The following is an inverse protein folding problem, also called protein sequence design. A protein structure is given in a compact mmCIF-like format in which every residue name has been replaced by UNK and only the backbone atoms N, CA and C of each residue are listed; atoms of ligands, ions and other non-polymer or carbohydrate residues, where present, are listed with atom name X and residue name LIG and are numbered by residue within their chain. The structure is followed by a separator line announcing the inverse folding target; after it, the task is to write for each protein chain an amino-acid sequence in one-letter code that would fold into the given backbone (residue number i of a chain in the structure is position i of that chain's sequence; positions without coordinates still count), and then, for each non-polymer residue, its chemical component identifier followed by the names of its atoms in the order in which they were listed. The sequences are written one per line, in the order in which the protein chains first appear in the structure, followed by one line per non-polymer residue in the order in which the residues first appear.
data_IF_025466727177
#
_entry.id   IF_025466727177
#
_cell.length_a   1.000
_cell.length_b   1.000
_cell.length_c   1.000
_cell.angle_alpha   90.00
_cell.angle_beta   90.00
_cell.angle_gamma   90.00
#
_symmetry.space_group_name_H-M   'P 1'
#
loop_
_entity.id
_entity.type
_entity.pdbx_description
1 polymer ?
#
# COMPACT_ATOMS: atom_id res chain seq x y z
N UNK A 1 -33.69 15.22 -6.82
CA UNK A 1 -33.25 16.07 -6.34
C UNK A 1 -31.95 16.09 -7.09
N UNK A 2 -31.74 16.42 -8.36
CA UNK A 2 -30.20 16.74 -9.20
C UNK A 2 -29.34 17.20 -8.12
N UNK A 3 -28.10 16.55 -8.20
CA UNK A 3 -26.98 16.93 -7.65
C UNK A 3 -26.51 18.03 -8.47
N UNK A 4 -25.80 19.41 -7.96
CA UNK A 4 -25.56 20.16 -8.80
C UNK A 4 -24.54 19.73 -9.02
N UNK A 5 -23.66 20.41 -10.32
CA UNK A 5 -22.83 19.82 -11.22
C UNK A 5 -21.36 19.84 -10.78
N UNK A 6 -21.16 21.05 -9.89
CA UNK A 6 -20.43 20.92 -8.76
C UNK A 6 -19.80 19.78 -7.43
N UNK A 7 -21.10 19.50 -6.82
CA UNK A 7 -21.25 18.23 -6.26
C UNK A 7 -20.75 16.92 -6.86
N UNK A 8 -21.09 17.16 -8.30
CA UNK A 8 -20.75 15.74 -9.14
C UNK A 8 -19.69 15.74 -9.42
N UNK A 9 -18.79 17.11 -9.77
CA UNK A 9 -17.09 16.92 -9.99
C UNK A 9 -16.23 16.71 -8.44
N UNK A 10 -16.80 16.86 -7.49
CA UNK A 10 -16.18 16.93 -6.43
C UNK A 10 -16.04 15.19 -5.72
N UNK A 11 -17.49 14.94 -5.96
CA UNK A 11 -17.68 13.49 -5.86
C UNK A 11 -17.11 12.77 -7.02
N UNK A 12 -16.70 12.82 -7.83
CA UNK A 12 -15.99 11.95 -9.22
C UNK A 12 -14.55 12.48 -8.35
N UNK A 13 -13.99 13.07 -8.17
CA UNK A 13 -12.68 13.63 -7.40
C UNK A 13 -12.51 12.33 -6.64
N UNK A 14 -13.24 12.29 -5.35
CA UNK A 14 -12.86 11.68 -4.34
C UNK A 14 -13.42 10.19 -4.56
N UNK A 15 -14.41 9.97 -5.73
CA UNK A 15 -14.43 8.54 -5.62
C UNK A 15 -13.78 7.85 -6.29
N UNK A 16 -13.07 8.40 -7.15
CA UNK A 16 -11.84 7.73 -8.42
C UNK A 16 -10.55 7.92 -7.04
N UNK A 17 -10.48 8.69 -6.50
CA UNK A 17 -9.44 8.34 -5.80
C UNK A 17 -9.71 7.28 -4.94
N UNK A 18 -10.72 7.14 -4.32
CA UNK A 18 -11.36 5.77 -3.27
C UNK A 18 -10.98 4.82 -4.30
N UNK A 19 -11.59 4.59 -5.46
CA UNK A 19 -11.80 3.45 -6.34
C UNK A 19 -10.57 3.22 -6.49
N UNK A 20 -9.22 3.71 -6.88
CA UNK A 20 -7.79 3.29 -7.25
C UNK A 20 -7.52 3.12 -6.17
N UNK A 21 -7.72 3.34 -4.84
CA UNK A 21 -6.81 3.16 -3.37
C UNK A 21 -7.05 2.06 -3.20
N UNK A 22 -8.47 1.02 -3.93
CA UNK A 22 -9.05 -0.35 -3.30
C UNK A 22 -8.27 -1.43 -4.53
N UNK A 23 -8.02 -2.33 -3.17
CA UNK A 23 -6.87 -3.48 -3.72
C UNK A 23 -7.20 -4.59 -3.48
N UNK A 24 -7.42 -5.85 -3.69
CA UNK A 24 -7.85 -7.61 -3.47
C UNK A 24 -6.54 -8.20 -3.35
N UNK A 25 -6.82 -8.78 -2.04
CA UNK A 25 -6.12 -9.41 -1.27
C UNK A 25 -6.19 -10.73 -1.06
N UNK A 26 -5.34 -11.91 -1.17
CA UNK A 26 -5.71 -13.22 -0.92
C UNK A 26 -5.25 -13.16 1.23
N UNK A 27 -6.07 -14.49 1.21
CA UNK A 27 -5.97 -14.33 2.95
C UNK A 27 -4.54 -14.17 3.71
N UNK A 28 -3.43 -14.66 3.28
CA UNK A 28 -2.44 -14.82 3.52
C UNK A 28 -1.62 -13.68 3.14
N UNK A 29 -2.07 -12.55 2.71
CA UNK A 29 -1.10 -11.32 2.66
C UNK A 29 -1.30 -10.45 3.34
N UNK A 30 -0.45 -9.46 3.71
CA UNK A 30 -0.29 -8.61 4.78
C UNK A 30 0.19 -7.56 4.03
N UNK A 31 0.51 -5.91 4.61
CA UNK A 31 1.40 -4.69 4.23
C UNK A 31 2.70 -4.40 5.23
N UNK A 32 3.94 -4.56 4.53
CA UNK A 32 4.31 -3.78 5.11
C UNK A 32 4.50 -2.37 4.86
N UNK A 33 4.17 -1.07 5.73
CA UNK A 33 3.95 0.18 5.76
C UNK A 33 5.29 0.54 5.52
N UNK A 34 5.60 1.74 5.19
CA UNK A 34 6.94 2.92 5.47
C UNK A 34 5.96 4.15 5.33
N UNK A 35 5.59 5.32 6.19
CA UNK A 35 5.57 6.27 6.25
C UNK A 35 6.80 7.36 5.50
N UNK A 36 6.88 9.08 6.54
CA UNK A 36 7.91 9.58 6.55
C UNK A 36 9.03 9.17 7.41
N UNK A 37 8.48 8.40 8.34
CA UNK A 37 9.63 8.16 9.46
C UNK A 37 10.20 7.03 9.48
N UNK A 38 11.44 6.68 10.23
CA UNK A 38 12.33 5.96 9.91
C UNK A 38 12.58 4.07 9.88
N UNK A 39 10.75 4.09 10.67
CA UNK A 39 10.68 2.65 11.33
C UNK A 39 9.36 2.35 10.13
N UNK A 40 9.26 1.29 10.01
CA UNK A 40 8.32 0.12 9.36
C UNK A 40 7.45 -0.17 9.92
N UNK A 41 5.73 -0.33 9.57
CA UNK A 41 4.48 -1.11 10.52
C UNK A 41 3.78 -1.90 9.73
N UNK A 42 3.51 -3.04 10.18
CA UNK A 42 2.60 -3.95 9.58
C UNK A 42 1.56 -3.46 9.45
N UNK A 43 0.40 -3.82 8.72
CA UNK A 43 -0.93 -3.57 8.24
C UNK A 43 -1.14 -4.84 7.84
N UNK A 44 -2.66 -5.43 8.43
CA UNK A 44 -3.38 -6.34 8.30
C UNK A 44 -4.11 -6.30 7.92
N UNK A 45 -5.29 -6.86 7.08
CA UNK A 45 -6.01 -7.09 5.97
C UNK A 45 -7.59 -7.28 6.73
N UNK A 46 -8.53 -5.75 6.55
CA UNK A 46 -10.33 -6.26 7.37
C UNK A 46 -10.72 -7.71 6.04
N UNK A 47 -10.92 -8.59 7.28
CA UNK A 47 -11.29 -9.69 6.70
C UNK A 47 -12.99 -10.02 6.10
N UNK A 48 -14.06 -8.83 6.49
CA UNK A 48 -14.79 -8.77 6.26
C UNK A 48 -15.90 -8.31 4.78
N UNK A 49 -15.15 -8.40 4.08
CA UNK A 49 -15.42 -8.40 2.37
C UNK A 49 -14.87 -9.32 1.74
N UNK A 50 -15.68 -10.12 1.04
CA UNK A 50 -14.49 -11.13 -0.08
C UNK A 50 -15.41 -11.24 -1.26
N UNK A 51 -14.62 -10.88 -2.06
CA UNK A 51 -14.90 -10.77 -3.85
C UNK A 51 -14.20 -11.38 -4.10
N UNK A 52 -14.42 -12.79 -5.13
CA UNK A 52 -13.92 -14.00 -5.62
C UNK A 52 -12.95 -14.31 -5.31
N UNK A 53 -13.05 -14.53 -4.01
CA UNK A 53 -11.83 -15.70 -2.96
C UNK A 53 -10.98 -14.71 -2.39
N UNK A 54 -10.71 -13.20 -2.30
CA UNK A 54 -9.94 -12.13 -2.44
C UNK A 54 -10.41 -10.83 -1.53
N UNK A 55 -9.80 -10.65 -0.47
CA UNK A 55 -10.52 -9.77 0.86
C UNK A 55 -10.09 -8.19 0.06
N UNK A 56 -11.18 -6.83 0.25
CA UNK A 56 -10.96 -5.71 -0.14
C UNK A 56 -10.33 -4.96 0.95
N UNK A 57 -9.17 -4.69 0.44
CA UNK A 57 -8.63 -3.88 1.53
C UNK A 57 -8.48 -2.41 0.71
N UNK A 58 -8.54 -1.55 2.09
CA UNK A 58 -8.47 -0.20 1.25
C UNK A 58 -7.79 0.50 2.19
N UNK A 59 -6.18 0.82 1.99
CA UNK A 59 -5.32 1.57 2.32
C UNK A 59 -6.04 2.63 3.40
N UNK A 60 -5.29 3.54 4.39
CA UNK A 60 -5.74 4.82 4.83
C UNK A 60 -5.76 5.77 4.07
N UNK A 61 -7.25 6.46 3.95
CA UNK A 61 -7.62 7.44 2.33
C UNK A 61 -6.66 8.79 3.05
N UNK A 62 -6.23 9.06 3.88
CA UNK A 62 -5.42 10.25 4.29
C UNK A 62 -3.73 10.47 3.97
N UNK A 63 -3.44 8.96 4.28
CA UNK A 63 -2.19 8.70 4.24
C UNK A 63 -1.93 7.75 2.74
N UNK A 64 -1.96 8.99 2.05
CA UNK A 64 -1.89 8.57 0.31
C UNK A 64 -0.38 8.69 0.04
N UNK A 65 0.63 9.24 1.17
CA UNK A 65 1.67 9.10 0.79
C UNK A 65 2.36 8.48 1.41
N UNK A 66 2.05 7.29 2.15
CA UNK A 66 2.43 6.21 2.85
C UNK A 66 2.98 5.20 1.63
N UNK A 67 4.42 3.93 1.64
CA UNK A 67 4.19 3.41 0.82
C UNK A 67 3.62 2.08 1.17
N UNK A 68 3.47 1.17 0.65
CA UNK A 68 2.87 -0.19 0.57
C UNK A 68 3.27 -0.98 0.18
N UNK A 69 3.95 -2.15 0.88
CA UNK A 69 5.11 -3.27 -0.25
C UNK A 69 4.43 -4.92 0.76
N UNK A 70 3.56 -5.32 -0.63
CA UNK A 70 2.93 -6.31 -0.32
C UNK A 70 3.53 -7.94 0.29
N UNK A 71 3.32 -8.39 0.78
CA UNK A 71 3.89 -9.00 1.57
C UNK A 71 2.74 -10.85 2.04
N UNK A 72 3.34 -11.92 1.75
CA UNK A 72 2.87 -12.97 2.12
C UNK A 72 3.37 -13.70 3.44
N UNK A 73 2.61 -14.82 3.92
CA UNK A 73 3.27 -15.81 4.32
C UNK A 73 2.12 -17.19 4.20
N UNK A 74 4.08 -18.28 3.89
CA UNK A 74 3.56 -19.39 3.36
C UNK A 74 3.54 -20.36 4.22
N UNK A 75 2.49 -21.19 3.97
CA UNK A 75 2.37 -22.72 4.52
C UNK A 75 3.00 -23.90 4.18
N UNK A 76 3.54 -23.90 2.76
CA UNK A 76 4.44 -24.60 2.54
C UNK A 76 5.43 -25.33 2.07
N UNK A 77 6.74 -23.67 2.61
CA UNK A 77 7.98 -23.97 2.10
C UNK A 77 8.42 -24.72 3.51
N UNK A 78 9.20 -25.62 3.40
CA UNK A 78 9.94 -26.68 3.98
C UNK A 78 11.40 -25.72 4.44
N UNK A 79 12.48 -25.25 3.81
CA UNK A 79 12.99 -24.49 4.73
C UNK A 79 12.57 -22.42 3.70
N UNK A 80 12.75 -21.70 4.91
CA UNK A 80 12.30 -20.56 4.43
C UNK A 80 13.43 -19.98 3.81
N UNK A 81 13.56 -19.43 2.79
CA UNK A 81 14.67 -18.89 2.56
C UNK A 81 14.62 -17.22 2.71
N UNK A 82 15.49 -16.74 3.20
CA UNK A 82 15.93 -15.49 3.06
C UNK A 82 16.51 -14.82 2.22
N UNK A 83 15.95 -13.86 1.58
CA UNK A 83 17.34 -13.16 0.34
C UNK A 83 17.26 -11.82 0.56
N UNK A 84 18.90 -11.88 1.46
CA UNK A 84 18.97 -10.49 2.13
C UNK A 84 18.94 -9.38 1.10
N UNK A 85 19.12 -9.60 0.00
CA UNK A 85 18.68 -8.75 -0.92
C UNK A 85 17.29 -7.69 -1.05
N UNK A 86 15.90 -7.82 -0.48
CA UNK A 86 14.73 -8.15 -0.60
C UNK A 86 14.78 -6.67 0.20
N UNK A 87 15.54 -6.45 1.56
CA UNK A 87 15.08 -6.06 2.88
C UNK A 87 16.24 -4.60 1.89
N UNK A 88 17.31 -4.72 1.53
CA UNK A 88 18.16 -3.51 0.76
C UNK A 88 17.37 -2.94 -0.35
N UNK A 89 16.51 -3.88 -1.17
CA UNK A 89 15.74 -3.48 -2.29
C UNK A 89 14.24 -1.82 -1.77
N UNK A 90 13.64 -2.69 -1.00
CA UNK A 90 12.87 -1.99 0.29
C UNK A 90 12.91 -0.72 1.00
N UNK A 91 14.49 -1.12 1.21
CA UNK A 91 15.34 0.31 1.65
C UNK A 91 15.42 1.41 0.55
N UNK A 92 15.97 0.77 -0.07
CA UNK A 92 16.32 1.75 -1.83
C UNK A 92 14.81 2.53 -1.77
N UNK A 93 13.92 1.94 -2.18
CA UNK A 93 12.54 1.87 -3.07
C UNK A 93 12.04 3.23 -2.29
N UNK A 94 12.20 2.99 -0.19
CA UNK A 94 11.64 3.99 0.34
C UNK A 94 12.77 5.02 0.74
N UNK A 95 13.70 4.44 0.23
CA UNK A 95 14.45 6.16 0.39
C UNK A 95 14.49 7.07 -1.14
N UNK A 96 14.34 6.29 -2.08
CA UNK A 96 14.00 6.78 -3.35
C UNK A 96 12.93 8.05 -3.60
N UNK A 97 11.45 7.16 -2.70
CA UNK A 97 10.64 7.81 -2.77
C UNK A 97 10.77 8.88 -1.81
N UNK A 98 11.17 8.82 -0.46
CA UNK A 98 11.08 9.68 0.74
C UNK A 98 10.49 11.59 0.04
N UNK A 99 11.22 12.00 -1.04
CA UNK A 99 11.21 13.27 -1.51
C UNK A 99 9.77 13.42 -2.18
N UNK A 100 9.17 12.46 -3.21
CA UNK A 100 8.11 12.34 -3.70
C UNK A 100 6.95 12.27 -2.29
N UNK A 101 7.31 11.77 -1.23
CA UNK A 101 6.34 11.62 -0.19
C UNK A 101 5.45 13.15 0.05
N UNK A 102 6.68 14.03 0.41
CA UNK A 102 6.34 15.15 0.80
C UNK A 102 5.59 16.01 -0.52
N UNK A 103 5.90 15.58 -1.80
CA UNK A 103 5.24 16.50 -3.26
C UNK A 103 3.61 15.65 -2.84
N UNK A 104 3.29 14.48 -2.64
CA UNK A 104 2.33 13.57 -2.76
C UNK A 104 1.47 13.98 -1.78
N UNK A 105 1.67 14.75 -0.63
CA UNK A 105 1.08 15.29 0.41
C UNK A 105 -0.02 16.78 -0.05
N UNK A 106 1.77 17.55 -0.56
CA UNK A 106 0.76 18.67 -1.20
C UNK A 106 -0.15 18.49 -2.57
N UNK A 107 0.44 17.83 -3.25
CA UNK A 107 -0.68 17.17 -4.10
C UNK A 107 -2.11 16.50 -3.71
N UNK A 108 -2.07 16.40 -2.68
CA UNK A 108 -3.51 15.57 -1.59
C UNK A 108 -4.30 16.72 -1.54
N UNK A 109 -2.93 17.54 -0.23
CA UNK A 109 -4.14 18.98 -0.39
C UNK A 109 -4.89 19.55 -1.49
N UNK A 110 -3.96 19.78 -2.08
CA UNK A 110 -4.28 20.53 -3.08
C UNK A 110 -5.87 20.01 -4.16
N UNK A 111 -5.58 18.64 -4.40
CA UNK A 111 -6.57 18.04 -4.89
C UNK A 111 -7.62 17.63 -4.13
N UNK A 112 -7.79 17.61 -2.40
CA UNK A 112 -8.96 16.89 -2.15
C UNK A 112 -9.59 17.77 -0.74
N UNK A 113 -8.19 18.94 -0.91
CA UNK A 113 -9.29 20.07 -0.18
C UNK A 113 -9.22 21.33 -0.64
N UNK A 114 -7.85 21.55 -1.42
CA UNK A 114 -8.06 23.43 -1.85
C UNK A 114 -9.32 23.31 -3.06
N UNK A 115 -8.97 22.62 -4.45
CA UNK A 115 -9.87 22.12 -5.29
C UNK A 115 -11.10 22.10 -5.20
N UNK A 116 -11.89 20.99 -4.42
CA UNK A 116 -12.96 21.35 -3.56
C UNK A 116 -13.51 22.55 -3.14
N UNK A 117 -13.02 22.97 -2.17
CA UNK A 117 -13.20 24.48 -1.59
C UNK A 117 -13.51 25.28 -2.44
N UNK A 118 -12.73 25.83 -3.54
CA UNK A 118 -12.25 26.48 -4.98
C UNK A 118 -14.18 26.39 -5.60
N UNK A 119 -14.46 25.44 -5.95
CA UNK A 119 -15.41 24.76 -6.75
C UNK A 119 -16.77 25.14 -5.97
N UNK A 120 -16.36 24.98 -4.70
CA UNK A 120 -18.12 25.07 -3.80
C UNK A 120 -18.04 26.64 -3.52
N UNK A 121 -16.97 27.23 -3.09
CA UNK A 121 -17.30 28.55 -3.09
C UNK A 121 -16.95 29.60 -3.84
N UNK A 122 -16.91 28.95 -5.40
CA UNK A 122 -17.17 29.46 -6.57
C UNK A 122 -16.18 30.67 -6.51
N UNK A 123 -14.87 30.97 -5.72
CA UNK A 123 -13.93 31.75 -6.09
C UNK A 123 -13.30 32.03 -7.33
N UNK A 124 -14.04 31.95 -8.31
CA UNK A 124 -13.52 32.21 -9.97
C UNK A 124 -12.83 31.51 -10.17
N UNK A 125 -12.99 31.05 -12.12
CA UNK A 125 -12.37 30.47 -12.95
C UNK A 125 -10.62 30.68 -12.54
N UNK A 126 -9.91 31.59 -12.94
CA UNK A 126 -8.87 31.76 -12.79
C UNK A 126 -8.12 31.30 -11.84
N UNK A 127 -8.76 31.43 -10.31
CA UNK A 127 -7.88 30.72 -9.32
C UNK A 127 -8.42 28.54 -9.37
N UNK A 128 -9.60 28.52 -10.02
CA UNK A 128 -9.63 27.26 -10.31
C UNK A 128 -8.43 26.45 -11.52
N UNK A 129 -8.10 27.65 -12.60
CA UNK A 129 -7.22 26.98 -13.42
C UNK A 129 -5.64 27.02 -12.83
N UNK A 130 -5.39 28.02 -12.46
CA UNK A 130 -4.50 28.28 -11.21
C UNK A 130 -3.99 26.83 -10.00
N UNK A 131 -4.73 26.32 -9.97
CA UNK A 131 -4.56 25.37 -9.15
C UNK A 131 -4.54 23.93 -9.62
N UNK A 132 -5.46 23.96 -10.89
CA UNK A 132 -5.33 22.70 -12.18
C UNK A 132 -3.46 22.61 -12.22
N UNK A 133 -3.41 23.87 -13.16
CA UNK A 133 -1.91 23.96 -13.36
C UNK A 133 -0.82 23.42 -12.54
N UNK A 134 -1.09 23.88 -11.39
CA UNK A 134 -0.19 23.52 -10.21
C UNK A 134 0.25 21.91 -9.89
N UNK A 135 -1.45 21.46 -10.06
CA UNK A 135 -1.54 19.87 -9.85
C UNK A 135 -0.88 19.00 -10.79
N UNK A 136 -1.02 19.88 -12.05
CA UNK A 136 -0.98 18.68 -13.59
C UNK A 136 1.02 19.10 -13.55
N UNK A 137 1.29 20.00 -13.19
CA UNK A 137 2.63 20.13 -12.87
C UNK A 137 3.44 19.60 -11.75
N UNK A 138 2.86 19.56 -10.86
CA UNK A 138 3.74 18.42 -9.79
C UNK A 138 3.15 16.84 -9.98
N UNK A 139 2.52 16.60 -10.77
CA UNK A 139 2.19 15.31 -11.18
C UNK A 139 3.02 15.11 -11.99
N UNK A 140 3.64 15.84 -13.59
CA UNK A 140 4.40 15.71 -14.41
C UNK A 140 5.78 15.46 -13.58
N UNK A 141 6.02 16.73 -12.87
CA UNK A 141 7.12 16.70 -12.02
C UNK A 141 7.57 15.28 -11.45
N UNK A 142 6.29 14.71 -10.89
CA UNK A 142 6.50 13.26 -10.00
C UNK A 142 6.84 12.09 -10.57
N UNK A 143 6.02 11.97 -11.72
CA UNK A 143 6.12 10.97 -13.43
C UNK A 143 7.89 10.86 -13.50
N UNK A 144 7.93 12.28 -13.57
CA UNK A 144 9.56 12.51 -14.63
C UNK A 144 10.36 11.76 -13.37
N UNK A 145 10.77 12.28 -12.26
CA UNK A 145 11.29 11.97 -11.58
C UNK A 145 11.13 10.21 -10.82
N UNK A 146 10.09 9.98 -11.29
CA UNK A 146 10.10 8.37 -11.25
C UNK A 146 10.79 7.47 -12.71
N UNK A 147 10.44 8.09 -13.67
CA UNK A 147 11.69 7.49 -14.85
C UNK A 147 13.04 8.00 -15.04
N UNK A 148 13.32 8.71 -14.05
CA UNK A 148 14.37 9.31 -13.89
C UNK A 148 15.53 8.32 -13.09
N UNK A 149 14.49 7.74 -11.92
CA UNK A 149 15.01 6.39 -11.28
C UNK A 149 14.15 4.91 -11.41
N UNK A 150 13.83 5.06 -12.86
CA UNK A 150 13.05 3.79 -12.95
C UNK A 150 14.16 2.40 -12.90
N UNK A 151 15.25 2.40 -13.27
CA UNK A 151 16.12 1.40 -12.68
C UNK A 151 16.20 1.44 -11.34
N UNK A 152 16.20 1.92 -10.16
CA UNK A 152 16.57 2.05 -8.75
C UNK A 152 15.07 1.38 -8.40
N UNK A 153 13.76 1.82 -9.20
CA UNK A 153 12.45 1.22 -8.41
C UNK A 153 12.36 -0.27 -9.41
N UNK A 154 13.16 -0.97 -9.79
CA UNK A 154 12.60 -2.05 -10.82
C UNK A 154 11.30 -1.69 -11.73
N UNK A 155 10.91 -0.85 -11.99
CA UNK A 155 10.01 -0.64 -13.04
C UNK A 155 9.84 -1.21 -14.46
N UNK A 156 9.28 -2.13 -14.87
CA UNK A 156 9.02 -1.80 -16.21
C UNK A 156 8.63 -1.01 -17.34
N UNK A 157 8.92 -0.51 -18.56
CA UNK A 157 8.60 0.62 -19.11
C UNK A 157 6.87 0.62 -19.52
N UNK A 158 6.51 -0.59 -19.36
CA UNK A 158 5.13 -0.73 -19.56
C UNK A 158 4.26 -0.35 -18.19
N UNK A 159 4.67 -0.55 -16.97
CA UNK A 159 4.00 0.26 -15.91
C UNK A 159 4.42 1.53 -15.62
N UNK A 160 5.91 2.34 -16.44
CA UNK A 160 5.97 3.69 -16.50
C UNK A 160 5.22 4.21 -17.25
N UNK A 161 4.87 3.55 -18.45
CA UNK A 161 3.47 4.47 -18.91
C UNK A 161 1.81 4.18 -18.78
N UNK A 162 1.77 2.89 -17.98
CA UNK A 162 0.87 3.34 -16.97
C UNK A 162 0.09 4.13 -15.94
N UNK A 163 1.48 4.40 -15.77
CA UNK A 163 1.67 5.57 -14.33
C UNK A 163 1.79 7.20 -15.03
N UNK A 164 2.24 7.93 -16.01
CA UNK A 164 2.23 8.23 -16.53
C UNK A 164 0.81 8.73 -17.48
N UNK A 165 0.27 7.58 -17.97
CA UNK A 165 -1.55 7.79 -18.22
C UNK A 165 -1.93 8.31 -16.81
N UNK A 166 -2.42 7.48 -16.08
CA UNK A 166 -2.87 7.83 -14.54
C UNK A 166 -2.38 9.10 -13.96
N UNK A 167 -1.30 9.44 -14.36
CA UNK A 167 -0.90 10.82 -14.02
C UNK A 167 -1.43 12.41 -15.01
N UNK A 168 -1.95 11.78 -16.16
CA UNK A 168 -2.17 12.46 -16.72
C UNK A 168 -3.71 13.12 -17.09
N UNK A 169 -4.14 11.43 -17.70
CA UNK A 169 -5.87 11.42 -17.58
C UNK A 169 -6.47 11.49 -16.75
N UNK A 170 -6.35 11.41 -15.18
CA UNK A 170 -6.66 11.56 -13.74
C UNK A 170 -5.74 11.54 -12.73
N UNK A 171 -5.45 13.11 -12.57
CA UNK A 171 -4.92 13.37 -11.67
C UNK A 171 -4.95 12.89 -9.94
N UNK A 172 -6.47 12.93 -9.78
CA UNK A 172 -7.28 11.75 -8.70
C UNK A 172 -6.20 10.03 -8.40
N UNK A 173 -6.03 10.09 -9.35
CA UNK A 173 -5.25 8.76 -9.50
C UNK A 173 -3.74 8.76 -9.13
N UNK A 174 -3.21 9.88 -9.34
CA UNK A 174 -2.00 10.43 -9.36
C UNK A 174 -1.84 10.43 -8.09
N UNK A 175 -2.35 10.49 -6.91
CA UNK A 175 -2.24 11.08 -5.32
C UNK A 175 -2.18 9.39 -5.14
N UNK A 176 -2.39 7.79 -5.77
CA UNK A 176 -1.75 6.54 -5.54
C UNK A 176 -0.65 6.48 -6.00
N UNK A 177 0.44 7.57 -6.45
CA UNK A 177 1.15 6.70 -7.77
C UNK A 177 2.82 6.57 -6.54
N UNK A 178 2.74 6.52 -5.22
CA UNK A 178 3.47 6.07 -4.12
C UNK A 178 3.45 4.51 -4.11
N UNK A 179 1.80 4.36 -4.03
CA UNK A 179 1.67 3.10 -3.24
C UNK A 179 1.49 2.15 -4.75
N UNK A 180 1.28 2.68 -6.19
CA UNK A 180 1.37 1.62 -7.02
C UNK A 180 2.66 1.49 -7.20
N UNK A 181 3.57 1.87 -7.41
CA UNK A 181 4.73 1.80 -7.40
C UNK A 181 5.49 0.92 -6.19
N UNK A 182 5.18 1.34 -4.68
CA UNK A 182 5.79 0.44 -3.85
C UNK A 182 5.11 -1.16 -3.98
N UNK A 183 3.67 -1.37 -4.20
CA UNK A 183 2.92 -2.45 -4.19
C UNK A 183 3.44 -3.17 -5.89
N UNK A 184 4.21 -2.29 -6.83
CA UNK A 184 4.78 -3.41 -7.74
C UNK A 184 5.83 -4.00 -7.56
N UNK A 185 6.53 -3.73 -5.95
CA UNK A 185 7.30 -4.74 -5.69
C UNK A 185 7.17 -5.88 -5.14
N UNK A 186 7.35 -7.21 -5.79
CA UNK A 186 7.30 -8.09 -4.85
C UNK A 186 8.11 -9.21 -4.41
N UNK A 187 8.38 -9.15 -3.34
CA UNK A 187 9.59 -10.04 -2.01
C UNK A 187 9.34 -11.42 -2.49
N UNK A 188 10.57 -11.71 -2.70
CA UNK A 188 10.91 -13.52 -2.44
C UNK A 188 10.94 -14.01 -1.62
N UNK A 189 11.31 -13.10 0.05
CA UNK A 189 11.35 -13.83 1.26
C UNK A 189 10.48 -13.62 1.85
N UNK A 190 9.52 -15.17 2.19
CA UNK A 190 8.24 -15.36 3.45
C UNK A 190 8.07 -13.80 3.95
N UNK A 191 6.68 -13.21 3.78
CA UNK A 191 6.77 -12.25 4.35
C UNK A 191 6.49 -12.60 6.49
N UNK A 192 6.61 -12.97 6.87
CA UNK A 192 7.17 -13.24 7.64
C UNK A 192 8.15 -13.18 8.77
N UNK A 193 9.30 -13.60 7.54
CA UNK A 193 11.18 -14.21 7.73
C UNK A 193 11.24 -12.36 7.46
N UNK A 194 10.72 -11.37 6.71
CA UNK A 194 10.75 -10.43 6.35
C UNK A 194 10.57 -9.18 7.60
N UNK A 195 9.29 -9.30 7.69
CA UNK A 195 8.85 -8.59 8.86
C UNK A 195 9.71 -8.80 10.33
N UNK A 196 10.19 -9.91 10.25
CA UNK A 196 10.69 -10.49 11.52
C UNK A 196 12.34 -9.31 11.68
N UNK A 197 12.83 -9.30 10.84
CA UNK A 197 14.11 -8.37 10.21
C UNK A 197 13.75 -6.84 9.93
N UNK A 198 12.44 -6.51 9.43
CA UNK A 198 12.63 -4.97 9.26
C UNK A 198 10.89 -4.38 10.35
N UNK A 199 10.56 -4.99 11.28
CA UNK A 199 9.50 -4.55 12.43
C UNK A 199 10.38 -4.61 13.57
N UNK A 200 9.76 -3.69 14.24
CA UNK A 200 10.28 -3.82 15.59
C UNK A 200 9.64 -5.07 16.53
N UNK A 201 10.76 -5.32 17.66
CA UNK A 201 9.94 -6.37 18.33
C UNK A 201 8.48 -6.39 18.82
N UNK A 202 7.97 -5.16 18.96
CA UNK A 202 7.03 -5.12 19.53
C UNK A 202 5.61 -5.17 18.54
N UNK A 203 5.71 -4.75 17.36
CA UNK A 203 5.01 -4.90 16.22
C UNK A 203 5.35 -6.14 15.32
N UNK A 204 6.28 -7.20 15.49
CA UNK A 204 6.26 -8.17 14.72
C UNK A 204 5.56 -9.17 15.91
N UNK A 205 5.41 -9.18 17.39
CA UNK A 205 4.64 -9.65 18.07
C UNK A 205 3.46 -9.81 17.67
N UNK A 206 2.80 -8.36 17.40
CA UNK A 206 1.29 -8.24 16.91
C UNK A 206 0.92 -8.71 15.74
N UNK A 207 2.10 -8.62 14.57
CA UNK A 207 2.07 -9.17 13.24
C UNK A 207 2.09 -10.94 13.42
N UNK A 208 2.88 -11.58 14.66
CA UNK A 208 2.35 -12.68 15.04
C UNK A 208 1.43 -13.30 15.41
N UNK A 209 0.73 -12.73 16.63
CA UNK A 209 -0.49 -12.95 17.06
C UNK A 209 -1.37 -12.48 16.49
N UNK A 210 -1.88 -11.58 14.99
CA UNK A 210 -2.69 -11.98 14.45
C UNK A 210 -2.72 -12.88 13.39
N UNK A 211 -1.87 -13.26 12.82
CA UNK A 211 -1.34 -14.62 11.76
C UNK A 211 -1.87 -15.67 12.68
N UNK A 212 -1.87 -16.17 13.86
CA UNK A 212 -1.53 -17.24 15.01
C UNK A 212 -3.63 -17.24 14.64
N UNK A 213 -4.68 -16.00 15.27
CA UNK A 213 -5.77 -16.28 14.95
C UNK A 213 -5.89 -16.44 13.67
N UNK A 214 -5.74 -16.28 12.60
CA UNK A 214 -5.83 -16.01 11.23
C UNK A 214 -5.57 -17.99 10.78
N UNK A 215 -4.74 -18.27 11.19
CA UNK A 215 -4.71 -19.73 11.00
C UNK A 215 -5.69 -20.32 11.97
N UNK A 216 -5.67 -19.79 12.85
CA UNK A 216 -6.68 -21.06 14.08
C UNK A 216 -8.15 -20.68 13.32
N UNK A 217 -8.66 -19.69 12.72
CA UNK A 217 -9.96 -19.35 12.02
C UNK A 217 -10.04 -20.06 10.35
N UNK A 218 -8.56 -20.47 9.85
CA UNK A 218 -8.38 -20.90 8.62
C UNK A 218 -8.53 -22.91 9.02
N UNK A 219 -8.52 -23.11 9.96
CA UNK A 219 -8.37 -24.33 10.65
C UNK A 219 -9.97 -25.31 11.23
N UNK A 220 -10.86 -24.02 11.63
CA UNK A 220 -11.95 -23.88 11.61
C UNK A 220 -12.45 -24.26 10.25
N UNK A 221 -12.25 -23.47 8.78
CA UNK A 221 -12.34 -23.72 7.72
C UNK A 221 -12.10 -24.35 6.82
N UNK A 222 -11.14 -25.34 7.49
CA UNK A 222 -10.61 -25.94 6.50
C UNK A 222 -11.07 -27.82 6.93
N UNK A 223 -10.74 -28.36 5.35
CA UNK A 223 -10.81 -30.02 5.44
C UNK A 223 -9.02 -30.59 6.30
N UNK A 224 -9.48 -31.80 6.79
CA UNK A 224 -8.36 -32.29 6.74
C UNK A 224 -7.03 -32.57 6.69
N UNK A 225 -7.12 -32.72 5.58
CA UNK A 225 -5.43 -32.79 4.66
C UNK A 225 -4.86 -31.18 4.85
N UNK A 226 -5.60 -30.08 5.13
CA UNK A 226 -5.12 -28.82 5.11
C UNK A 226 -4.75 -28.36 6.74
N UNK A 227 -5.39 -29.21 7.39
CA UNK A 227 -5.06 -29.05 9.25
C UNK A 227 -4.16 -29.37 9.60
N UNK A 228 -3.86 -30.28 8.46
CA UNK A 228 -2.26 -31.01 9.65
C UNK A 228 -0.86 -29.93 8.92
N UNK A 229 -1.38 -29.15 7.67
CA UNK A 229 -0.10 -27.92 7.26
C UNK A 229 -0.48 -26.93 8.53
N UNK A 230 -1.48 -26.74 8.41
CA UNK A 230 -2.01 -25.14 9.20
C UNK A 230 -1.28 -25.30 10.91
N UNK A 231 -1.12 -26.56 11.59
CA UNK A 231 -0.88 -27.28 12.99
C UNK A 231 0.47 -26.97 12.77
N UNK A 232 1.52 -27.48 11.67
CA UNK A 232 2.53 -27.52 11.87
C UNK A 232 3.23 -25.94 11.56
N UNK A 233 2.51 -25.18 11.16
CA UNK A 233 2.93 -23.90 10.66
C UNK A 233 2.27 -22.94 12.01
N UNK A 234 1.55 -23.24 12.55
CA UNK A 234 1.00 -23.01 14.15
C UNK A 234 2.28 -23.29 15.25
N UNK A 235 2.84 -24.33 14.93
CA UNK A 235 3.87 -24.77 15.93
C UNK A 235 5.29 -24.06 15.75
N UNK A 236 5.75 -24.00 14.67
CA UNK A 236 6.24 -23.38 13.81
C UNK A 236 6.49 -21.68 14.45
N UNK A 237 5.18 -20.95 14.42
CA UNK A 237 5.40 -19.77 14.73
C UNK A 237 5.39 -19.66 16.22
N UNK A 238 4.60 -20.44 17.03
CA UNK A 238 4.79 -20.40 18.33
C UNK A 238 6.25 -20.39 18.68
N UNK A 239 6.88 -21.72 18.28
CA UNK A 239 8.69 -21.24 18.26
C UNK A 239 9.43 -19.69 17.92
N UNK A 240 8.93 -19.51 17.29
CA UNK A 240 9.70 -17.82 17.14
C UNK A 240 9.13 -16.50 18.06
N UNK A 241 8.05 -17.15 18.52
CA UNK A 241 7.42 -16.05 19.26
C UNK A 241 8.33 -16.31 20.64
N UNK A 242 8.29 -17.31 21.18
CA UNK A 242 9.01 -18.09 22.55
C UNK A 242 10.30 -17.05 23.17
N UNK A 243 11.14 -16.79 22.02
CA UNK A 243 12.66 -15.97 22.72
C UNK A 243 12.37 -14.53 22.24
N UNK A 244 10.83 -13.93 22.65
CA UNK A 244 10.32 -13.06 22.30
C UNK A 244 9.54 -12.25 23.73
N UNK A 245 8.67 -13.21 24.20
CA UNK A 245 8.30 -13.08 25.77
C UNK A 245 9.27 -13.02 26.64
N UNK A 246 10.67 -13.38 26.71
CA UNK A 246 11.56 -13.33 27.55
C UNK A 246 12.97 -12.00 27.48
N UNK A 247 12.58 -11.20 27.48
CA UNK A 247 13.72 -10.17 27.39
C UNK A 247 15.08 -10.34 27.94
#
# INVERSE_FOLDING_TARGET
MSLSFDILIILGIVGFYIYDSAHLYFYNEFNLQKGLGSTFKSQLISRQLNVFRKYLFIPNLLLSHQLLFKCAWKIKDPEPVIHTHDIVHLNNISQTLKPLQWINIFIFVLTLAVLPFLILFKTGYLAVAIILVIIYSLNLISILFVIVKRKKLQLSWLKIMQLLLDALLCPPFALNLLRKISLNYHAKTDGILLAARILNPQQYQQLLDEILLDIQALKIASNEKNIVQLELREQQLLQLKAPLEHP
#
